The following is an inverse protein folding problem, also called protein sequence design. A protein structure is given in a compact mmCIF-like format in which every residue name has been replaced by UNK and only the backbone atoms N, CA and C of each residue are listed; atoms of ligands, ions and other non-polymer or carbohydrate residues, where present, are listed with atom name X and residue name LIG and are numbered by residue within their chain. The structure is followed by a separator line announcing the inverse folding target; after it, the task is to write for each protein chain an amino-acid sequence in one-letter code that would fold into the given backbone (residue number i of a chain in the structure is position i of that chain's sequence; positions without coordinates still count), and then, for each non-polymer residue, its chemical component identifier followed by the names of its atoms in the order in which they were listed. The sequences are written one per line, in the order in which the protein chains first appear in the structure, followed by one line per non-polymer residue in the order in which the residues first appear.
data_IF_713576239191
#
_entry.id   IF_713576239191
#
_cell.length_a   1.000
_cell.length_b   1.000
_cell.length_c   1.000
_cell.angle_alpha   90.00
_cell.angle_beta   90.00
_cell.angle_gamma   90.00
#
_symmetry.space_group_name_H-M   'P 1'
#
loop_
_entity.id
_entity.type
_entity.pdbx_description
1 polymer ?
#
# COMPACT_ATOMS: atom_id res chain seq x y z
N UNK A 1 12.54 -2.69 -6.22
CA UNK A 1 12.68 -3.63 -7.26
C UNK A 1 14.50 -3.68 -7.22
N UNK A 2 15.22 -4.11 -6.73
CA UNK A 2 16.81 -4.82 -7.03
C UNK A 2 17.03 -4.81 -8.93
N UNK A 3 17.71 -4.02 -9.06
CA UNK A 3 18.14 -3.91 -10.01
C UNK A 3 18.73 -5.45 -10.75
N UNK A 4 19.82 -5.66 -9.54
CA UNK A 4 20.68 -6.72 -9.76
C UNK A 4 21.16 -7.89 -8.41
N UNK A 5 21.24 -9.09 -8.77
CA UNK A 5 20.93 -9.95 -7.23
C UNK A 5 22.55 -9.32 -6.67
N UNK A 6 23.04 -8.48 -7.23
CA UNK A 6 24.74 -7.90 -5.83
C UNK A 6 24.15 -7.06 -5.37
N UNK A 7 22.75 -6.22 -5.72
CA UNK A 7 22.74 -5.24 -4.68
C UNK A 7 20.88 -6.06 -3.67
N UNK A 8 20.68 -6.77 -4.27
CA UNK A 8 19.92 -8.23 -3.09
C UNK A 8 20.73 -8.17 -1.54
N UNK A 9 22.25 -8.81 -2.74
CA UNK A 9 22.80 -9.84 -1.15
C UNK A 9 23.56 -8.71 -0.55
N UNK A 10 23.65 -7.45 -1.03
CA UNK A 10 24.42 -6.19 -0.49
C UNK A 10 23.02 -5.87 0.94
N UNK A 11 21.92 -5.73 0.13
CA UNK A 11 20.76 -4.79 0.68
C UNK A 11 20.65 -6.26 2.06
N UNK A 12 20.67 -7.50 1.61
CA UNK A 12 20.46 -8.40 2.80
C UNK A 12 21.71 -9.12 3.46
N UNK A 13 22.39 -8.46 3.38
CA UNK A 13 24.00 -9.01 4.27
C UNK A 13 23.88 -7.62 5.58
N UNK A 14 22.88 -6.59 5.23
CA UNK A 14 23.17 -5.33 6.09
C UNK A 14 21.91 -5.43 7.27
N UNK A 15 21.08 -6.23 6.46
CA UNK A 15 19.49 -6.52 7.33
C UNK A 15 20.40 -7.21 8.70
N UNK A 16 19.34 -6.93 10.07
CA UNK A 16 20.10 -7.58 11.22
C UNK A 16 19.59 -9.18 11.05
N UNK A 17 20.37 -9.97 11.33
CA UNK A 17 20.29 -11.68 11.42
C UNK A 17 19.97 -12.03 13.13
N UNK A 18 19.03 -12.60 12.93
CA UNK A 18 18.56 -13.36 14.26
C UNK A 18 18.33 -14.87 14.02
N UNK A 19 19.21 -15.37 14.63
CA UNK A 19 19.92 -16.89 14.41
C UNK A 19 19.94 -17.02 12.75
N UNK A 20 19.08 -18.14 11.76
CA UNK A 20 19.11 -17.82 10.83
C UNK A 20 18.00 -17.21 10.21
N UNK A 21 17.49 -16.48 10.38
CA UNK A 21 16.43 -15.52 9.99
C UNK A 21 17.07 -14.17 9.61
N UNK A 22 16.86 -13.80 8.50
CA UNK A 22 16.83 -12.10 7.70
C UNK A 22 15.85 -11.44 8.23
N UNK A 23 16.09 -10.37 9.07
CA UNK A 23 14.64 -9.49 9.56
C UNK A 23 14.89 -8.24 8.40
N UNK A 24 13.25 -8.33 7.95
CA UNK A 24 13.05 -7.19 7.12
C UNK A 24 11.99 -6.08 7.69
N UNK A 25 11.54 -5.31 7.03
CA UNK A 25 10.38 -4.23 7.62
C UNK A 25 9.27 -5.16 6.81
N UNK A 26 8.58 -5.55 7.70
CA UNK A 26 7.57 -6.35 7.41
C UNK A 26 6.19 -5.63 8.13
N UNK A 27 5.25 -5.08 6.50
CA UNK A 27 4.05 -4.27 7.34
C UNK A 27 3.07 -5.01 7.28
N UNK A 28 2.86 -4.87 9.19
CA UNK A 28 1.40 -5.50 9.85
C UNK A 28 0.44 -4.38 9.65
N UNK A 29 -0.69 -4.63 8.66
CA UNK A 29 -1.98 -3.60 8.89
C UNK A 29 -3.11 -4.66 10.18
N UNK A 30 -3.78 -3.87 10.44
CA UNK A 30 -4.56 -4.15 11.15
C UNK A 30 -5.93 -3.71 10.85
N UNK A 31 -6.77 -4.58 10.62
CA UNK A 31 -8.08 -3.93 10.47
C UNK A 31 -9.42 -4.35 11.17
N UNK A 32 -10.46 -3.41 11.48
CA UNK A 32 -12.02 -3.36 11.91
C UNK A 32 -12.35 -4.72 11.40
N UNK A 33 -13.04 -5.46 12.39
CA UNK A 33 -13.96 -6.55 12.13
C UNK A 33 -14.30 -6.33 11.14
N UNK A 34 -15.33 -5.47 10.95
CA UNK A 34 -16.24 -5.12 9.85
C UNK A 34 -15.99 -4.85 8.37
N UNK A 35 -14.03 -4.89 7.95
CA UNK A 35 -13.63 -4.73 7.54
C UNK A 35 -13.54 -6.08 6.07
N UNK A 36 -13.44 -7.11 7.50
CA UNK A 36 -12.98 -8.65 6.81
C UNK A 36 -14.25 -9.08 5.72
N UNK A 37 -15.41 -8.89 5.78
CA UNK A 37 -16.30 -9.19 4.83
C UNK A 37 -16.01 -8.60 3.61
N UNK A 38 -15.43 -7.48 3.34
CA UNK A 38 -15.23 -6.68 2.22
C UNK A 38 -14.00 -7.03 1.26
N UNK A 39 -13.42 -8.18 2.13
CA UNK A 39 -11.90 -8.93 1.60
C UNK A 39 -12.62 -10.34 0.42
N UNK A 40 -11.81 -10.01 -0.57
CA UNK A 40 -11.67 -11.51 -1.61
C UNK A 40 -10.37 -12.10 -0.88
N UNK A 41 -11.02 -13.57 -0.15
CA UNK A 41 -10.54 -14.48 -0.12
C UNK A 41 -10.02 -15.51 -1.19
N UNK A 42 -8.57 -15.63 -1.49
CA UNK A 42 -8.20 -16.37 -2.61
C UNK A 42 -8.08 -17.71 -2.15
N UNK A 43 -7.69 -18.06 -0.75
CA UNK A 43 -7.64 -19.36 -0.20
C UNK A 43 -7.46 -19.10 1.12
N UNK A 44 -7.26 -20.32 2.02
CA UNK A 44 -7.65 -20.87 3.22
C UNK A 44 -8.94 -19.97 3.94
N UNK A 45 -9.42 -19.36 4.96
CA UNK A 45 -10.30 -19.02 5.63
C UNK A 45 -10.06 -17.91 7.08
N UNK A 46 -10.90 -17.21 6.49
CA UNK A 46 -10.63 -15.85 7.12
C UNK A 46 -11.36 -15.73 8.73
N UNK A 47 -11.91 -16.69 8.94
CA UNK A 47 -12.92 -16.83 10.05
C UNK A 47 -11.97 -16.94 11.15
N UNK A 48 -11.32 -17.51 11.52
CA UNK A 48 -10.26 -17.90 13.06
C UNK A 48 -10.00 -16.50 13.52
N UNK A 49 -9.35 -15.19 12.19
CA UNK A 49 -9.45 -13.83 12.82
C UNK A 49 -10.11 -13.21 13.68
N UNK A 50 -11.41 -13.99 13.50
CA UNK A 50 -12.03 -13.19 14.43
C UNK A 50 -12.61 -13.95 15.42
N UNK A 51 -11.96 -15.02 15.58
CA UNK A 51 -12.12 -15.70 17.19
C UNK A 51 -11.36 -14.89 18.57
N UNK A 52 -11.59 -15.00 20.06
CA UNK A 52 -10.89 -14.25 20.74
C UNK A 52 -9.79 -15.04 21.01
N UNK A 53 -8.85 -14.40 21.47
CA UNK A 53 -7.43 -14.71 21.48
C UNK A 53 -6.82 -15.74 20.14
N UNK A 54 -6.77 -14.87 18.88
CA UNK A 54 -6.42 -16.09 18.20
C UNK A 54 -5.20 -15.70 17.67
N UNK A 55 -4.35 -16.34 17.18
CA UNK A 55 -3.02 -16.22 16.28
C UNK A 55 -2.99 -16.25 14.83
N UNK A 56 -4.29 -16.14 14.57
CA UNK A 56 -4.50 -16.03 12.70
C UNK A 56 -3.73 -14.91 12.03
N UNK A 57 -3.05 -14.99 11.06
CA UNK A 57 -2.89 -13.95 9.98
C UNK A 57 -3.36 -14.10 8.63
N UNK A 58 -3.22 -13.34 7.81
CA UNK A 58 -3.81 -13.41 6.66
C UNK A 58 -3.07 -12.38 5.95
N UNK A 59 -2.55 -13.16 4.78
CA UNK A 59 -1.36 -12.36 3.87
C UNK A 59 -2.13 -11.79 2.79
N UNK A 60 -1.44 -9.91 1.93
CA UNK A 60 -2.33 -9.31 1.98
C UNK A 60 -1.49 -9.72 0.06
N UNK A 61 -2.36 -10.34 -0.57
CA UNK A 61 -1.48 -10.66 -1.76
C UNK A 61 -1.78 -10.02 -3.38
N UNK A 62 -1.09 -9.62 -4.25
CA UNK A 62 -1.07 -8.90 -5.32
C UNK A 62 -1.68 -9.36 -6.62
N UNK A 63 -2.82 -9.43 -7.56
CA UNK A 63 -3.09 -10.11 -9.03
C UNK A 63 -2.78 -9.05 -9.78
N UNK A 64 -2.49 -10.00 -10.98
CA UNK A 64 -2.53 -9.51 -11.88
C UNK A 64 -3.92 -8.96 -12.61
N UNK A 65 -4.03 -8.93 -13.97
CA UNK A 65 -5.51 -7.80 -14.72
C UNK A 65 -6.23 -9.13 -15.22
N UNK A 66 -5.68 -10.26 -15.05
CA UNK A 66 -6.52 -11.60 -15.29
C UNK A 66 -7.20 -12.51 -13.55
N UNK A 67 -6.70 -11.84 -12.75
CA UNK A 67 -7.10 -12.22 -11.30
C UNK A 67 -6.05 -13.33 -11.16
N UNK A 68 -4.60 -13.69 -11.47
CA UNK A 68 -3.95 -14.59 -11.29
C UNK A 68 -2.78 -13.93 -10.14
N UNK A 69 -2.11 -14.64 -9.03
CA UNK A 69 -1.25 -14.47 -8.41
C UNK A 69 -0.01 -13.63 -9.03
N UNK A 70 0.38 -12.75 -8.37
CA UNK A 70 1.51 -11.99 -8.81
C UNK A 70 2.71 -13.00 -8.12
N UNK A 71 3.86 -13.46 -8.03
CA UNK A 71 5.09 -14.38 -8.10
C UNK A 71 4.73 -14.73 -6.80
N UNK A 72 3.54 -16.00 -7.25
CA UNK A 72 3.20 -16.67 -5.82
C UNK A 72 4.55 -17.26 -5.03
N UNK A 73 5.62 -17.66 -5.21
CA UNK A 73 6.42 -17.93 -4.90
C UNK A 73 7.19 -16.91 -3.46
N UNK A 74 6.77 -16.05 -3.72
CA UNK A 74 7.30 -14.87 -2.40
C UNK A 74 5.93 -14.97 -1.43
N UNK A 75 4.86 -15.73 -1.02
CA UNK A 75 4.36 -15.52 -0.11
C UNK A 75 4.18 -16.83 0.71
N UNK A 76 4.10 -16.50 1.82
CA UNK A 76 3.85 -17.82 2.67
C UNK A 76 2.32 -18.57 2.60
N UNK A 77 2.21 -19.75 3.01
CA UNK A 77 1.26 -20.55 2.26
C UNK A 77 0.10 -21.00 3.59
N UNK A 78 -0.60 -20.89 3.41
CA UNK A 78 -2.21 -21.50 4.24
C UNK A 78 -1.77 -22.59 4.89
N UNK A 79 -1.84 -22.21 6.38
CA UNK A 79 -0.70 -23.24 7.20
C UNK A 79 0.77 -22.92 7.69
N UNK A 80 0.74 -22.03 7.00
CA UNK A 80 2.69 -21.81 7.27
C UNK A 80 2.44 -21.44 8.71
N UNK A 81 3.36 -21.03 9.26
CA UNK A 81 4.02 -19.69 10.63
C UNK A 81 4.72 -19.08 10.33
N UNK A 82 4.60 -17.67 10.50
CA UNK A 82 5.29 -16.72 10.48
C UNK A 82 5.35 -15.81 12.15
N UNK A 83 6.86 -15.48 12.16
CA UNK A 83 7.16 -14.56 13.50
C UNK A 83 7.05 -13.20 12.98
N UNK A 84 6.41 -12.55 13.94
CA UNK A 84 6.47 -11.71 13.89
C UNK A 84 7.48 -10.94 15.17
N UNK A 85 8.51 -9.75 14.99
CA UNK A 85 9.13 -9.39 15.98
C UNK A 85 8.35 -8.18 16.53
N UNK A 86 7.78 -7.93 18.07
CA UNK A 86 7.39 -6.08 18.16
C UNK A 86 8.54 -5.92 19.07
N UNK A 87 9.16 -4.90 18.93
CA UNK A 87 10.00 -3.79 19.93
C UNK A 87 9.36 -3.08 20.76
N UNK A 88 9.13 -2.83 22.05
CA UNK A 88 8.76 -1.28 22.81
C UNK A 88 9.38 0.04 21.97
N UNK A 89 10.88 -0.26 21.34
CA UNK A 89 11.75 1.22 21.04
C UNK A 89 12.69 0.50 19.79
N UNK A 90 12.81 1.40 18.83
CA UNK A 90 13.64 1.46 17.55
C UNK A 90 14.70 2.28 17.37
N UNK A 91 15.84 1.58 17.27
CA UNK A 91 16.87 3.01 17.12
C UNK A 91 17.96 2.46 16.00
N UNK A 92 17.51 3.47 15.21
CA UNK A 92 18.91 3.34 13.88
C UNK A 92 20.34 4.34 14.95
N UNK A 93 21.28 3.67 14.93
CA UNK A 93 22.61 3.73 15.53
C UNK A 93 23.85 3.54 14.21
N UNK A 94 24.93 4.34 14.58
CA UNK A 94 26.56 3.78 13.65
C UNK A 94 26.73 2.68 14.49
N UNK A 95 26.73 1.79 13.94
CA UNK A 95 27.53 0.29 14.05
C UNK A 95 29.06 0.87 15.00
N UNK A 96 29.54 1.91 14.82
CA UNK A 96 31.06 1.44 14.93
C UNK A 96 30.97 2.36 15.96
N UNK A 97 30.19 3.01 16.31
CA UNK A 97 29.98 4.14 17.71
C UNK A 97 28.84 3.91 18.63
N UNK A 98 27.89 3.34 18.42
CA UNK A 98 26.66 2.63 19.03
C UNK A 98 26.00 3.79 19.15
N UNK A 99 26.07 5.01 18.62
CA UNK A 99 25.27 6.33 19.20
C UNK A 99 24.13 6.44 17.76
N UNK A 100 23.23 7.30 18.09
CA UNK A 100 22.15 7.30 17.10
C UNK A 100 22.73 7.89 16.18
N UNK A 101 22.24 7.37 14.97
CA UNK A 101 22.82 7.59 13.16
C UNK A 101 22.48 9.19 13.24
N UNK A 102 23.56 10.29 12.41
CA UNK A 102 23.16 11.04 11.66
C UNK A 102 23.21 11.15 10.25
N UNK A 103 22.65 11.91 9.42
CA UNK A 103 22.59 11.75 8.10
C UNK A 103 24.10 11.56 7.12
N UNK A 104 25.07 12.11 8.03
CA UNK A 104 26.77 11.45 7.62
C UNK A 104 26.80 10.27 7.93
N UNK A 105 25.90 9.25 8.74
CA UNK A 105 26.64 7.76 8.66
C UNK A 105 26.18 7.48 7.52
N UNK A 106 27.79 6.71 6.87
CA UNK A 106 27.57 5.99 6.23
C UNK A 106 26.21 4.44 6.20
N UNK A 107 25.88 4.15 5.11
CA UNK A 107 24.87 3.00 4.51
C UNK A 107 25.34 1.89 5.73
N UNK A 108 26.86 1.61 5.17
CA UNK A 108 27.46 0.35 5.47
C UNK A 108 27.29 0.02 7.71
N UNK A 109 27.61 1.58 7.95
CA UNK A 109 27.55 1.71 9.44
C UNK A 109 26.16 1.96 9.93
N UNK A 110 25.23 1.90 9.68
CA UNK A 110 23.68 2.03 9.58
C UNK A 110 22.67 0.58 10.35
N UNK A 111 22.74 0.96 11.24
CA UNK A 111 22.26 -0.31 12.08
C UNK A 111 20.81 0.16 12.68
N UNK A 112 19.65 -1.01 12.27
CA UNK A 112 18.63 -1.05 13.61
C UNK A 112 18.61 -1.67 14.35
N UNK A 113 18.86 -1.24 15.80
CA UNK A 113 18.75 -2.32 17.09
C UNK A 113 17.21 -2.14 17.58
N UNK A 114 16.66 -3.04 18.26
CA UNK A 114 15.29 -3.02 18.89
C UNK A 114 15.89 -3.70 20.49
N UNK A 115 14.96 -2.54 21.02
CA UNK A 115 14.93 -2.80 22.44
C UNK A 115 13.36 -3.80 22.87
N UNK A 116 13.24 -4.17 24.02
CA UNK A 116 12.22 -5.18 24.28
C UNK A 116 11.67 -6.12 23.63
N UNK A 117 12.03 -6.18 22.66
CA UNK A 117 11.75 -6.81 21.59
C UNK A 117 11.24 -8.71 21.91
N UNK A 118 10.09 -9.12 21.38
CA UNK A 118 9.31 -10.09 21.74
C UNK A 118 8.73 -10.49 20.13
N UNK A 119 8.90 -12.12 20.40
CA UNK A 119 8.32 -12.45 19.59
C UNK A 119 6.72 -12.53 19.26
N UNK A 120 5.74 -12.84 18.55
CA UNK A 120 5.17 -13.79 18.57
C UNK A 120 4.62 -14.58 17.40
N UNK A 121 4.08 -15.49 17.47
CA UNK A 121 3.60 -16.45 15.99
C UNK A 121 2.64 -16.67 15.94
N UNK A 122 2.49 -16.49 14.36
CA UNK A 122 1.14 -16.03 13.60
C UNK A 122 1.38 -17.54 12.47
N UNK A 123 -0.35 -18.18 12.76
CA UNK A 123 -0.67 -18.68 11.64
C UNK A 123 -1.10 -18.43 10.48
N UNK A 124 -0.79 -18.64 9.16
CA UNK A 124 -1.03 -18.07 8.36
C UNK A 124 -2.60 -18.72 7.89
N UNK A 125 -3.58 -17.94 7.87
CA UNK A 125 -4.74 -18.49 7.32
C UNK A 125 -5.91 -18.28 6.61
N UNK A 126 -5.29 -16.93 5.80
CA UNK A 126 -5.95 -17.39 4.31
C UNK A 126 -4.92 -16.10 3.66
N UNK A 127 -5.02 -16.68 2.49
CA UNK A 127 -4.10 -15.25 1.34
C UNK A 127 -5.56 -14.40 0.84
N UNK A 128 -5.22 -13.18 0.91
CA UNK A 128 -6.66 -11.97 0.71
C UNK A 128 -6.00 -10.97 -0.41
N UNK A 129 -6.90 -10.34 -1.64
CA UNK A 129 -6.85 -9.76 -2.30
C UNK A 129 -7.41 -8.17 -0.73
N UNK A 130 -6.54 -7.15 -1.20
CA UNK A 130 -6.55 -5.97 -0.07
C UNK A 130 -7.26 -5.03 -0.84
N UNK A 131 -8.34 -4.10 -1.10
CA UNK A 131 -8.35 -3.18 -1.93
C UNK A 131 -7.34 -1.58 -1.29
N UNK A 132 -6.94 -1.61 -2.53
CA UNK A 132 -6.18 -0.54 -2.56
C UNK A 132 -6.72 0.94 -1.95
N UNK A 133 -8.38 1.07 -1.39
CA UNK A 133 -9.14 1.85 -1.23
C UNK A 133 -9.02 1.84 0.66
N UNK A 134 -8.67 0.35 1.39
CA UNK A 134 -8.83 0.43 2.31
C UNK A 134 -7.29 -0.26 3.16
N UNK A 135 -6.54 0.39 2.52
CA UNK A 135 -4.92 0.16 2.72
C UNK A 135 -4.31 1.28 2.23
N UNK A 136 -3.38 1.91 3.07
CA UNK A 136 -1.77 2.51 2.90
C UNK A 136 -1.00 1.58 2.79
N UNK A 137 -0.85 0.96 1.36
CA UNK A 137 0.02 0.05 0.84
C UNK A 137 1.44 0.74 0.39
N UNK A 138 2.24 0.91 0.90
CA UNK A 138 3.57 1.15 0.77
C UNK A 138 3.97 -0.22 -0.30
N UNK A 139 4.81 -0.63 -1.40
CA UNK A 139 5.37 -1.28 -1.93
C UNK A 139 6.48 -1.70 -1.53
N UNK A 140 6.86 -1.94 -0.27
CA UNK A 140 7.90 -2.67 0.31
C UNK A 140 8.36 -3.63 -0.26
N UNK A 141 9.93 -4.54 0.56
CA UNK A 141 10.16 -5.31 0.47
C UNK A 141 9.80 -6.66 0.69
N UNK A 142 8.72 -7.37 0.84
CA UNK A 142 8.32 -8.40 1.42
C UNK A 142 6.97 -8.21 1.05
N UNK A 143 6.24 -8.87 2.05
CA UNK A 143 4.28 -8.78 1.74
C UNK A 143 4.28 -8.55 3.08
N UNK A 144 2.61 -7.92 2.39
CA UNK A 144 1.87 -7.06 3.47
C UNK A 144 1.25 -8.10 3.94
N UNK A 145 0.73 -8.01 5.72
CA UNK A 145 0.43 -9.09 6.78
C UNK A 145 -1.30 -8.30 6.97
N UNK A 146 -2.01 -8.98 7.25
CA UNK A 146 -3.59 -8.31 7.84
C UNK A 146 -3.71 -8.87 9.45
N UNK A 147 -4.03 -8.43 10.17
CA UNK A 147 -4.63 -8.69 11.28
C UNK A 147 -5.79 -8.02 11.90
N UNK A 148 -6.63 -9.05 12.64
CA UNK A 148 -7.80 -8.10 13.53
C UNK A 148 -7.28 -7.13 14.57
N UNK A 149 -8.14 -5.82 14.84
CA UNK A 149 -7.22 -5.04 15.78
C UNK A 149 -7.34 -5.46 17.07
N UNK A 150 -8.32 -6.33 17.34
CA UNK A 150 -8.12 -6.95 18.60
C UNK A 150 -6.36 -7.68 18.98
N UNK A 151 -6.29 -8.50 17.67
CA UNK A 151 -4.47 -9.24 18.30
C UNK A 151 -3.47 -8.13 17.85
N UNK A 152 -4.31 -6.92 17.12
CA UNK A 152 -2.71 -6.25 17.34
C UNK A 152 -2.25 -5.35 18.53
N UNK A 153 -3.80 -4.69 18.96
CA UNK A 153 -3.51 -4.37 20.50
C UNK A 153 -2.99 -4.98 21.11
N UNK A 154 -3.72 -6.33 21.28
CA UNK A 154 -3.17 -7.22 22.41
C UNK A 154 -1.69 -7.68 22.51
N UNK A 155 -0.82 -7.84 20.97
CA UNK A 155 0.14 -8.15 20.79
C UNK A 155 1.45 -6.70 20.81
N UNK A 156 0.89 -5.61 20.07
CA UNK A 156 1.70 -4.12 20.29
C UNK A 156 1.64 -3.95 21.78
N UNK A 157 0.76 -4.23 22.84
CA UNK A 157 0.95 -4.36 24.04
C UNK A 157 -0.44 -2.21 24.46
N UNK A 158 -1.24 -2.45 23.16
CA UNK A 158 -2.20 -1.34 23.66
C UNK A 158 -1.22 -0.12 22.43
N UNK A 159 -0.25 0.03 21.50
CA UNK A 159 0.62 0.65 21.16
C UNK A 159 0.20 1.09 19.59
N UNK A 160 -0.65 -0.11 18.98
CA UNK A 160 -1.40 -0.17 17.54
C UNK A 160 -2.14 1.57 17.95
N UNK A 161 -1.91 2.08 16.20
CA UNK A 161 -2.89 3.54 15.95
C UNK A 161 -3.20 3.36 14.93
N UNK A 162 -4.59 3.91 15.18
CA UNK A 162 -5.61 4.35 13.79
C UNK A 162 -4.91 4.83 13.27
N UNK A 163 -4.45 4.80 11.71
CA UNK A 163 -4.02 5.84 10.85
C UNK A 163 -5.26 5.52 9.66
N UNK A 164 -5.79 5.11 9.41
CA UNK A 164 -7.01 5.24 8.38
C UNK A 164 -8.32 4.67 8.55
N UNK A 165 -9.04 6.39 8.56
CA UNK A 165 -10.84 5.79 9.17
C UNK A 165 -11.36 5.96 7.91
N UNK A 166 -12.38 4.64 7.34
CA UNK A 166 -13.59 4.67 6.16
C UNK A 166 -14.25 5.14 6.47
N UNK A 167 -14.93 5.91 5.85
CA UNK A 167 -16.44 6.10 6.07
C UNK A 167 -17.21 5.55 4.77
N UNK A 168 -18.42 5.63 4.90
CA UNK A 168 -19.66 5.30 3.95
C UNK A 168 -20.63 6.16 3.76
N UNK A 169 -21.29 6.38 3.30
CA UNK A 169 -22.53 7.65 3.44
C UNK A 169 -24.06 6.69 2.69
N UNK A 170 -24.77 7.21 3.51
CA UNK A 170 -25.70 6.57 2.71
C UNK A 170 -26.10 6.90 1.33
N UNK A 171 -25.98 8.71 0.67
CA UNK A 171 -26.30 8.87 -0.27
C UNK A 171 -25.22 9.87 -0.71
N UNK A 172 -25.24 10.62 -2.11
CA UNK A 172 -24.49 11.73 -2.56
C UNK A 172 -24.72 13.00 -1.48
N UNK A 173 -25.88 13.17 -1.04
CA UNK A 173 -26.01 14.23 -0.19
C UNK A 173 -25.22 14.12 0.83
N UNK A 174 -25.45 13.04 1.73
CA UNK A 174 -24.32 13.04 2.75
C UNK A 174 -23.30 12.70 2.19
N UNK A 175 -22.88 12.39 1.23
CA UNK A 175 -21.34 12.39 0.74
C UNK A 175 -20.68 14.27 0.76
N UNK A 176 -21.59 14.76 0.30
CA UNK A 176 -21.25 16.34 0.03
C UNK A 176 -21.38 16.85 1.63
N UNK A 177 -21.98 16.44 2.25
CA UNK A 177 -22.13 17.40 3.43
C UNK A 177 -20.90 16.20 4.29
N UNK A 178 -20.45 15.31 3.80
CA UNK A 178 -19.35 14.86 4.77
C UNK A 178 -18.09 15.20 4.36
N UNK A 179 -17.89 15.70 2.84
CA UNK A 179 -17.18 16.20 2.45
C UNK A 179 -16.72 17.68 2.73
N UNK A 180 -17.48 18.54 2.82
CA UNK A 180 -17.52 19.94 3.53
C UNK A 180 -17.34 19.77 4.54
N UNK A 181 -17.26 18.63 5.55
CA UNK A 181 -17.36 18.56 6.91
C UNK A 181 -16.01 18.32 7.24
N UNK A 182 -15.20 17.68 6.44
CA UNK A 182 -13.64 16.74 6.12
C UNK A 182 -13.04 17.90 5.94
N UNK A 183 -12.87 18.70 4.52
CA UNK A 183 -12.63 19.65 4.16
C UNK A 183 -12.64 21.05 5.47
N UNK A 184 -13.28 21.57 5.80
CA UNK A 184 -13.33 22.41 6.85
C UNK A 184 -12.19 21.87 8.13
N UNK A 185 -12.78 20.28 8.56
CA UNK A 185 -11.83 20.11 10.14
C UNK A 185 -10.10 20.20 9.79
N UNK A 186 -9.94 19.17 8.23
CA UNK A 186 -7.97 19.35 8.07
C UNK A 186 -7.69 20.88 7.25
N UNK A 187 -8.64 22.06 6.90
CA UNK A 187 -8.36 22.63 6.63
C UNK A 187 -7.88 23.82 7.98
N UNK A 188 -8.17 23.65 9.32
CA UNK A 188 -8.26 23.71 10.86
C UNK A 188 -7.59 23.08 11.21
N UNK A 189 -8.50 22.79 12.08
CA UNK A 189 -7.29 22.53 14.24
C UNK A 189 -6.97 20.88 13.42
N UNK A 190 -7.25 20.03 12.60
CA UNK A 190 -6.50 18.89 12.06
C UNK A 190 -5.67 19.01 10.53
N UNK A 191 -5.30 19.82 10.74
CA UNK A 191 -4.46 20.30 9.20
C UNK A 191 -3.33 19.15 9.44
N UNK A 192 -2.66 18.39 10.01
CA UNK A 192 -1.92 17.08 9.12
C UNK A 192 -2.44 15.68 9.27
N UNK A 193 -4.22 15.83 9.22
CA UNK A 193 -4.34 15.14 8.42
C UNK A 193 -5.19 15.02 7.11
N UNK A 194 -5.09 13.93 6.46
CA UNK A 194 -5.67 14.24 4.80
C UNK A 194 -7.01 13.16 4.80
N UNK A 195 -7.73 13.94 3.76
CA UNK A 195 -8.82 12.80 3.75
C UNK A 195 -9.23 12.89 2.05
N UNK A 196 -9.60 11.99 1.53
CA UNK A 196 -9.81 11.01 0.08
C UNK A 196 -11.36 10.91 -0.23
N UNK A 197 -11.81 11.76 -0.97
CA UNK A 197 -13.28 11.05 -1.56
C UNK A 197 -13.52 10.83 -3.16
N UNK A 198 -14.76 9.95 -2.91
CA UNK A 198 -15.24 9.47 -3.92
C UNK A 198 -15.43 10.60 -4.89
N UNK A 199 -15.85 11.59 -4.51
CA UNK A 199 -16.56 13.03 -5.65
C UNK A 199 -15.14 13.43 -5.90
N UNK A 200 -14.48 13.72 -5.13
CA UNK A 200 -13.13 14.30 -5.38
C UNK A 200 -12.11 13.22 -6.44
N UNK A 201 -11.89 12.15 -6.80
CA UNK A 201 -11.33 11.68 -7.20
C UNK A 201 -12.42 10.82 -8.56
N UNK A 202 -13.62 11.36 -8.56
CA UNK A 202 -14.37 11.49 -10.27
C UNK A 202 -14.13 12.64 -10.78
N UNK A 203 -14.48 14.22 -9.63
CA UNK A 203 -13.47 15.19 -10.32
C UNK A 203 -12.51 15.07 -11.07
N UNK A 204 -11.61 14.37 -10.22
CA UNK A 204 -10.21 14.64 -10.83
C UNK A 204 -10.39 13.60 -12.74
N UNK A 205 -10.84 12.66 -12.07
CA UNK A 205 -11.24 12.06 -13.41
C UNK A 205 -11.64 12.66 -14.61
N UNK A 206 -12.88 13.22 -14.39
CA UNK A 206 -13.54 13.67 -15.14
C UNK A 206 -12.45 15.13 -15.82
N UNK A 207 -11.90 15.62 -15.13
CA UNK A 207 -11.05 16.76 -15.68
C UNK A 207 -9.62 16.27 -16.57
N UNK A 208 -9.00 15.29 -15.63
CA UNK A 208 -8.26 14.21 -16.49
C UNK A 208 -9.03 13.62 -18.47
N UNK A 209 -10.15 12.72 -18.50
CA UNK A 209 -10.91 13.11 -19.29
C UNK A 209 -10.94 13.79 -20.20
N UNK A 210 -11.57 14.94 -19.41
CA UNK A 210 -11.75 16.48 -20.28
C UNK A 210 -9.95 17.22 -21.32
N UNK A 211 -9.32 17.20 -20.72
CA UNK A 211 -7.67 17.06 -20.85
C UNK A 211 -7.46 16.30 -22.25
N UNK A 212 -7.56 15.31 -22.01
CA UNK A 212 -7.49 14.17 -23.27
C UNK A 212 -8.09 14.11 -24.28
N UNK A 213 -9.62 14.58 -24.56
CA UNK A 213 -10.63 14.86 -25.23
C UNK A 213 -9.85 16.52 -26.16
N UNK A 214 -9.61 17.02 -25.03
CA UNK A 214 -8.99 18.47 -25.99
C UNK A 214 -7.89 18.19 -26.63
N UNK A 215 -6.78 17.36 -26.09
CA UNK A 215 -5.97 17.15 -27.15
C UNK A 215 -5.76 16.62 -27.87
N UNK A 216 -6.71 15.14 -27.74
CA UNK A 216 -6.77 14.39 -28.93
C UNK A 216 -7.61 14.77 -30.29
N UNK A 217 -8.74 16.08 -29.95
CA UNK A 217 -9.22 17.10 -30.74
C UNK A 217 -8.58 17.81 -31.53
N UNK A 218 -7.69 18.36 -30.79
CA UNK A 218 -6.86 19.54 -31.85
C UNK A 218 -5.70 18.87 -32.31
N UNK A 219 -5.41 17.80 -32.00
CA UNK A 219 -4.81 16.64 -33.04
C UNK A 219 -5.59 15.98 -33.95
N UNK A 220 -6.90 15.83 -33.88
CA UNK A 220 -7.49 15.22 -35.40
C UNK A 220 -7.64 16.66 -36.08
N UNK A 221 -7.69 17.84 -35.38
CA UNK A 221 -7.79 18.64 -36.49
C UNK A 221 -6.95 19.17 -36.96
N UNK A 222 -5.73 18.80 -36.28
CA UNK A 222 -4.58 19.47 -37.38
C UNK A 222 -4.45 18.03 -38.39
N UNK A 223 -4.16 17.22 -38.24
CA UNK A 223 -4.28 16.04 -38.96
C UNK A 223 -5.59 16.25 -39.97
N UNK A 224 -7.04 16.57 -39.70
CA UNK A 224 -7.68 16.72 -40.67
C UNK A 224 -7.62 18.18 -41.66
N UNK A 225 -7.12 19.37 -41.10
CA UNK A 225 -6.23 20.12 -41.94
C UNK A 225 -5.12 19.91 -42.86
N UNK A 226 -4.34 19.06 -42.60
CA UNK A 226 -3.27 18.47 -43.51
C UNK A 226 -4.09 17.85 -44.43
N UNK A 227 -4.77 16.64 -44.17
CA UNK A 227 -5.39 16.26 -45.07
C UNK A 227 -6.22 17.20 -45.94
N UNK A 228 -7.06 17.88 -45.50
CA UNK A 228 -7.93 18.88 -46.50
C UNK A 228 -7.03 19.39 -47.52
N UNK A 229 -5.92 20.03 -46.99
CA UNK A 229 -4.89 20.62 -47.89
C UNK A 229 -3.62 19.87 -48.45
N UNK A 230 -3.54 18.90 -48.60
CA UNK A 230 -3.13 17.96 -49.40
C UNK A 230 -4.08 17.57 -50.60
N UNK A 231 -5.15 17.26 -50.75
CA UNK A 231 -6.21 16.94 -51.45
C UNK A 231 -6.97 17.98 -52.10
N UNK A 232 -6.63 19.34 -51.96
CA UNK A 232 -6.83 20.22 -52.58
C UNK A 232 -5.43 20.79 -53.69
N UNK A 233 -4.29 20.52 -52.76
CA UNK A 233 -2.84 20.52 -53.56
C UNK A 233 -3.39 19.42 -54.79
N UNK A 234 -3.88 18.02 -54.25
CA UNK A 234 -3.50 16.97 -55.71
C UNK A 234 -4.71 17.63 -56.26
N UNK A 235 -5.58 17.90 -56.20
CA UNK A 235 -6.61 18.82 -57.23
C UNK A 235 -6.33 19.90 -58.03
N UNK A 236 -5.32 20.57 -57.58
CA UNK A 236 -5.31 21.49 -58.50
C UNK A 236 -4.41 21.25 -59.24
N UNK A 237 -3.05 20.39 -58.61
CA UNK A 237 -1.93 19.89 -59.97
C UNK A 237 -2.51 18.85 -60.80
N UNK A 238 -3.79 18.33 -60.79
CA UNK A 238 -4.43 17.54 -62.01
C UNK A 238 -5.42 18.01 -62.71
N UNK A 239 -5.07 19.35 -62.63
CA UNK A 239 -6.90 20.20 -63.58
C UNK A 239 -5.18 20.97 -64.55
N UNK A 240 -3.98 20.90 -64.09
CA UNK A 240 -3.05 21.19 -64.82
C UNK A 240 -2.63 20.26 -65.95
#
# INVERSE_FOLDING_TARGET
RYESAEQLDSHMSRMEHRGNMVMGDTRIEALDNSLFDKLQVLDGDISPMLEPDNNAIAIAVSLDDYGNLLNPEYYPKVGDTITATYADDVKYIDSRTGELRTEDTPEEYRQKKLYGARDVEYTVCALVELPNSMSYRYSGVGYDAVLSVDTAQRDSGGAAIPMLYLFDTADEADEAEAEQYLSKLTAGEFSPLMYESKATARSEFAQFRQMFLLIGGILCAIIGLVGLLNFFNAMMTGIL
#
